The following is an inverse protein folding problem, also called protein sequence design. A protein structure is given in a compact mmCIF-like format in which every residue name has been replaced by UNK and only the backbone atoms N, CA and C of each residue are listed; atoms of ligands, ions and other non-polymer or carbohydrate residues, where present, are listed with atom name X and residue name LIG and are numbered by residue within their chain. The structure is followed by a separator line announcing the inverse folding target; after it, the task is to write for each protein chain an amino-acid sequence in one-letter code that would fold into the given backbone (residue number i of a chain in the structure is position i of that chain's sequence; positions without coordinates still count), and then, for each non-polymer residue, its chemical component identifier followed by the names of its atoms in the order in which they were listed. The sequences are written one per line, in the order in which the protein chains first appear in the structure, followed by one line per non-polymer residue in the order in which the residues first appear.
data_IF_803838879111
#
_entry.id   IF_803838879111
#
_cell.length_a   1.000
_cell.length_b   1.000
_cell.length_c   1.000
_cell.angle_alpha   90.00
_cell.angle_beta   90.00
_cell.angle_gamma   90.00
#
_symmetry.space_group_name_H-M   'P 1'
#
loop_
_entity.id
_entity.type
_entity.pdbx_description
1 polymer ?
#
# COMPACT_ATOMS: atom_id res chain seq x y z
N UNK A 1 0.70 -22.00 -16.79
CA UNK A 1 1.10 -20.84 -15.66
C UNK A 1 0.01 -19.83 -15.65
N UNK A 2 -0.44 -19.81 -14.28
CA UNK A 2 -1.60 -18.82 -14.11
C UNK A 2 -1.62 -17.27 -13.68
N UNK A 3 -2.27 -16.89 -14.79
CA UNK A 3 -2.27 -15.49 -14.81
C UNK A 3 -1.22 -14.59 -13.24
N UNK A 4 -2.17 -15.05 -12.62
CA UNK A 4 -1.22 -14.25 -10.61
C UNK A 4 -0.19 -15.00 -11.05
N UNK A 5 0.30 -16.25 -10.96
CA UNK A 5 2.28 -16.40 -11.12
C UNK A 5 2.86 -15.51 -12.20
N UNK A 6 2.59 -15.25 -13.81
CA UNK A 6 3.17 -14.49 -14.41
C UNK A 6 2.95 -12.97 -14.35
N UNK A 7 1.94 -12.18 -13.63
CA UNK A 7 2.14 -10.70 -12.75
C UNK A 7 2.82 -10.94 -11.71
N UNK A 8 3.00 -11.97 -11.10
CA UNK A 8 4.17 -11.69 -9.34
C UNK A 8 5.20 -11.67 -10.38
N UNK A 9 5.44 -12.88 -11.12
CA UNK A 9 7.14 -12.60 -11.80
C UNK A 9 7.44 -11.32 -12.35
N UNK A 10 6.36 -10.70 -13.27
CA UNK A 10 6.73 -9.93 -14.02
C UNK A 10 7.07 -8.15 -12.91
N UNK A 11 6.34 -8.79 -11.47
CA UNK A 11 6.41 -7.53 -10.71
C UNK A 11 7.58 -7.65 -9.85
N UNK A 12 8.09 -9.24 -9.92
CA UNK A 12 9.54 -9.49 -9.27
C UNK A 12 10.70 -8.65 -10.17
N UNK A 13 10.24 -9.01 -11.30
CA UNK A 13 11.49 -8.66 -12.10
C UNK A 13 11.97 -6.80 -12.83
N UNK A 14 10.05 -6.39 -12.60
CA UNK A 14 10.64 -5.22 -12.50
C UNK A 14 10.94 -4.17 -10.78
N UNK A 15 10.40 -5.11 -9.81
CA UNK A 15 11.14 -4.62 -8.58
C UNK A 15 12.94 -4.91 -8.14
N UNK A 16 13.41 -5.97 -8.88
CA UNK A 16 14.51 -6.37 -8.51
C UNK A 16 15.51 -5.35 -9.80
N UNK A 17 14.59 -4.88 -11.18
CA UNK A 17 15.57 -4.28 -12.20
C UNK A 17 15.78 -2.42 -11.10
N UNK A 18 14.64 -1.87 -10.69
CA UNK A 18 14.47 -1.02 -9.96
C UNK A 18 15.81 -0.58 -8.59
N UNK A 19 15.65 -1.46 -8.13
CA UNK A 19 16.63 -2.29 -7.40
C UNK A 19 17.97 -1.80 -7.40
N UNK A 20 18.24 -3.11 -8.48
CA UNK A 20 19.56 -2.93 -8.89
C UNK A 20 20.19 -1.41 -9.25
N UNK A 21 19.28 -0.68 -10.54
CA UNK A 21 19.17 0.42 -10.93
C UNK A 21 19.89 1.47 -9.95
N UNK A 22 19.07 1.36 -8.19
CA UNK A 22 19.31 2.31 -7.17
C UNK A 22 20.37 1.81 -6.78
N UNK A 23 20.62 0.47 -6.94
CA UNK A 23 22.21 0.26 -6.06
C UNK A 23 22.94 0.51 -6.88
N UNK A 24 23.30 0.79 -8.48
CA UNK A 24 24.39 1.07 -9.60
C UNK A 24 24.17 2.79 -9.34
N UNK A 25 23.11 3.35 -9.09
CA UNK A 25 23.46 4.88 -8.57
C UNK A 25 24.33 5.24 -7.22
N UNK A 26 24.02 4.20 -6.65
CA UNK A 26 24.75 4.79 -5.09
C UNK A 26 26.16 4.40 -4.97
N UNK A 27 26.78 3.40 -5.68
CA UNK A 27 27.77 2.69 -6.35
C UNK A 27 28.68 3.91 -7.36
N UNK A 28 27.83 5.16 -7.65
CA UNK A 28 28.54 5.76 -8.60
C UNK A 28 28.77 5.77 -9.97
N UNK A 29 27.87 4.48 -10.32
CA UNK A 29 28.33 4.09 -11.71
C UNK A 29 27.42 4.94 -12.55
N UNK A 30 26.37 5.72 -12.37
CA UNK A 30 25.75 6.55 -12.67
C UNK A 30 25.09 7.41 -11.93
N UNK A 31 25.31 8.89 -12.65
CA UNK A 31 25.11 10.35 -11.93
C UNK A 31 23.82 10.76 -12.04
N UNK A 32 23.44 9.65 -10.65
CA UNK A 32 21.63 9.89 -10.29
C UNK A 32 21.59 10.83 -9.57
N UNK A 33 20.97 11.71 -9.19
CA UNK A 33 20.22 12.43 -7.84
C UNK A 33 19.77 11.48 -6.59
N UNK A 34 20.09 11.95 -5.65
CA UNK A 34 20.10 11.13 -4.35
C UNK A 34 18.61 11.21 -4.53
N UNK A 35 17.37 11.84 -4.58
CA UNK A 35 16.14 11.84 -4.93
C UNK A 35 15.59 10.85 -5.71
N UNK A 36 16.41 10.55 -7.22
CA UNK A 36 15.78 9.52 -8.08
C UNK A 36 16.16 8.07 -7.84
N UNK A 37 17.60 8.06 -6.93
CA UNK A 37 17.95 6.68 -6.28
C UNK A 37 17.04 6.58 -5.43
N UNK A 38 16.91 7.40 -4.61
CA UNK A 38 15.53 6.58 -3.20
C UNK A 38 14.05 6.35 -4.16
N UNK A 39 13.70 7.08 -4.94
CA UNK A 39 12.55 7.17 -5.57
C UNK A 39 12.48 5.29 -6.22
N UNK A 40 14.02 5.23 -6.91
CA UNK A 40 13.96 3.56 -7.72
C UNK A 40 13.71 2.91 -6.36
N UNK A 41 14.51 2.97 -5.19
CA UNK A 41 14.52 2.13 -4.25
C UNK A 41 13.17 1.75 -3.46
N UNK A 42 12.48 2.77 -3.45
CA UNK A 42 11.00 2.86 -3.01
C UNK A 42 10.31 2.07 -3.65
N UNK A 43 9.75 2.49 -5.07
CA UNK A 43 8.88 1.82 -6.15
C UNK A 43 9.47 0.51 -6.15
N UNK A 44 10.92 -0.01 -6.44
CA UNK A 44 11.32 -1.51 -6.02
C UNK A 44 11.18 -2.03 -5.08
N UNK A 45 11.21 -1.93 -3.60
CA UNK A 45 10.98 -2.23 -2.61
C UNK A 45 9.58 -2.58 -2.11
N UNK A 46 8.25 -1.55 -2.83
CA UNK A 46 7.01 -1.56 -3.12
C UNK A 46 6.26 -2.44 -4.24
N UNK A 47 7.46 -2.86 -5.16
CA UNK A 47 7.10 -4.11 -6.29
C UNK A 47 7.26 -5.52 -5.68
N UNK A 48 8.44 -5.25 -4.76
CA UNK A 48 8.79 -7.08 -4.41
C UNK A 48 8.01 -7.29 -3.24
N UNK A 49 6.99 -6.51 -2.56
CA UNK A 49 5.90 -6.73 -1.96
C UNK A 49 5.22 -6.58 -2.50
N UNK A 50 4.48 -6.28 -2.97
CA UNK A 50 3.35 -6.72 -4.27
C UNK A 50 3.67 -7.80 -4.88
N UNK A 51 4.92 -8.17 -5.34
CA UNK A 51 5.07 -9.19 -5.85
C UNK A 51 5.08 -10.85 -4.76
N UNK A 52 5.60 -10.47 -3.55
CA UNK A 52 5.03 -11.30 -2.58
C UNK A 52 3.42 -11.97 -2.24
N UNK A 53 3.09 -10.34 -2.11
CA UNK A 53 1.67 -10.22 -1.79
C UNK A 53 0.79 -11.55 -2.89
N UNK A 54 1.36 -10.90 -4.02
CA UNK A 54 0.79 -11.59 -5.55
C UNK A 54 1.44 -13.46 -5.16
N UNK A 55 2.60 -13.77 -5.35
CA UNK A 55 2.96 -14.63 -4.80
C UNK A 55 1.87 -15.57 -3.71
N UNK A 56 2.04 -15.00 -2.60
CA UNK A 56 1.17 -15.55 -1.35
C UNK A 56 -0.56 -15.56 -1.93
N UNK A 57 -1.04 -14.18 -2.64
CA UNK A 57 -2.20 -14.28 -3.26
C UNK A 57 -2.98 -15.80 -4.17
N UNK A 58 -2.03 -16.79 -3.67
CA UNK A 58 -2.32 -18.18 -4.87
C UNK A 58 -4.39 -18.38 -5.43
N UNK A 59 -4.34 -17.13 -6.48
CA UNK A 59 -5.52 -17.98 -7.66
C UNK A 59 -6.98 -17.96 -7.41
N UNK A 60 -7.58 -18.20 -6.04
CA UNK A 60 -9.07 -18.93 -5.86
C UNK A 60 -9.83 -18.25 -5.98
N UNK A 61 -9.76 -17.29 -5.33
CA UNK A 61 -11.01 -16.41 -5.23
C UNK A 61 -11.81 -15.00 -6.40
N UNK A 62 -10.76 -15.27 -7.10
CA UNK A 62 -11.61 -14.29 -8.81
C UNK A 62 -12.20 -15.00 -8.74
N UNK A 63 -12.72 -16.12 -8.91
CA UNK A 63 -13.75 -16.78 -9.81
C UNK A 63 -15.29 -16.52 -9.20
N UNK A 64 -15.30 -16.49 -7.83
CA UNK A 64 -17.23 -16.45 -7.37
C UNK A 64 -17.03 -14.79 -7.14
N UNK A 65 -16.30 -13.76 -7.62
CA UNK A 65 -17.34 -12.73 -7.66
C UNK A 65 -17.04 -12.12 -8.84
N UNK A 66 -18.75 -11.34 -9.37
CA UNK A 66 -18.85 -10.78 -10.60
C UNK A 66 -18.00 -10.13 -11.51
N UNK A 67 -18.51 -10.18 -12.32
CA UNK A 67 -16.79 -9.85 -12.95
C UNK A 67 -17.46 -7.90 -12.80
N UNK A 68 -18.40 -7.08 -13.02
CA UNK A 68 -18.73 -5.99 -13.08
C UNK A 68 -18.37 -5.21 -11.65
N UNK A 69 -19.06 -5.86 -10.54
CA UNK A 69 -18.29 -5.50 -9.31
C UNK A 69 -16.92 -5.40 -9.73
N UNK A 70 -16.06 -6.96 -9.43
CA UNK A 70 -15.28 -6.17 -9.73
C UNK A 70 -14.03 -5.10 -10.89
N UNK A 71 -14.64 -5.10 -11.75
CA UNK A 71 -14.21 -3.95 -12.43
C UNK A 71 -14.46 -2.56 -11.88
N UNK A 72 -15.20 -2.40 -11.17
CA UNK A 72 -15.61 -1.42 -10.77
C UNK A 72 -15.24 -0.89 -9.82
N UNK A 73 -14.72 -2.04 -8.79
CA UNK A 73 -13.79 -2.00 -7.35
C UNK A 73 -12.64 -1.86 -7.69
N UNK A 74 -11.75 -2.45 -9.03
CA UNK A 74 -10.48 -1.97 -9.15
C UNK A 74 -10.52 -0.25 -9.78
N UNK A 75 -11.25 -0.13 -10.57
CA UNK A 75 -11.46 1.91 -11.06
C UNK A 75 -11.83 2.41 -9.75
N UNK A 76 -12.14 2.09 -8.98
CA UNK A 76 -12.87 3.33 -7.67
C UNK A 76 -12.07 2.99 -6.74
N UNK A 77 -10.93 1.87 -6.57
CA UNK A 77 -10.03 1.86 -5.68
C UNK A 77 -9.16 2.44 -6.39
N UNK A 78 -8.72 1.71 -7.70
CA UNK A 78 -7.10 2.09 -8.07
C UNK A 78 -6.93 3.49 -8.49
N UNK A 79 -8.10 4.22 -9.15
CA UNK A 79 -8.00 5.58 -9.41
C UNK A 79 -7.01 6.40 -7.89
N UNK A 80 -7.95 6.50 -7.02
CA UNK A 80 -7.61 6.98 -5.80
C UNK A 80 -6.11 6.92 -5.11
N UNK A 81 -6.11 5.46 -5.44
CA UNK A 81 -5.17 4.71 -4.62
C UNK A 81 -3.35 5.23 -5.27
N UNK A 82 -3.67 5.10 -6.87
CA UNK A 82 -2.80 5.99 -7.72
C UNK A 82 -2.48 6.92 -7.41
N UNK A 83 -3.30 7.87 -7.54
CA UNK A 83 -2.80 9.75 -7.25
C UNK A 83 -2.32 9.58 -5.87
N UNK A 84 -3.01 8.58 -4.95
CA UNK A 84 -1.86 8.85 -3.43
C UNK A 84 -0.93 8.50 -3.91
N UNK A 85 -0.63 7.40 -4.17
CA UNK A 85 0.95 6.78 -4.65
C UNK A 85 2.00 7.89 -5.30
N UNK A 86 0.92 8.71 -6.19
CA UNK A 86 1.81 9.16 -6.92
C UNK A 86 2.00 10.91 -6.43
N UNK A 87 1.19 11.11 -4.88
CA UNK A 87 1.16 12.41 -4.62
C UNK A 87 2.39 12.30 -3.32
N UNK A 88 2.34 10.82 -3.02
CA UNK A 88 3.61 10.99 -1.91
C UNK A 88 4.73 10.84 -2.49
N UNK A 89 5.15 9.97 -3.88
CA UNK A 89 6.25 10.12 -4.34
C UNK A 89 6.74 11.99 -4.66
N UNK A 90 5.88 12.73 -5.18
CA UNK A 90 6.00 14.20 -5.32
C UNK A 90 5.76 15.05 -4.32
N UNK A 91 5.61 14.76 -2.90
CA UNK A 91 5.26 15.80 -1.58
C UNK A 91 6.38 16.37 -1.72
N UNK A 92 7.19 16.14 -1.44
CA UNK A 92 8.15 17.09 -1.17
C UNK A 92 8.62 18.05 -1.84
N UNK A 93 8.35 17.64 -3.55
CA UNK A 93 8.56 18.51 -4.63
C UNK A 93 7.13 19.80 -4.06
N UNK A 94 6.05 19.10 -4.10
CA UNK A 94 4.72 20.12 -4.12
C UNK A 94 4.76 20.95 -3.32
N UNK A 95 5.11 20.45 -1.73
CA UNK A 95 5.71 21.81 -1.02
C UNK A 95 6.88 22.49 -0.79
N UNK A 96 7.57 21.84 -1.40
CA UNK A 96 8.76 23.21 -2.01
C UNK A 96 8.47 24.19 -2.52
N UNK A 97 7.81 23.95 -3.46
CA UNK A 97 7.26 24.87 -4.54
C UNK A 97 5.65 25.88 -3.84
N UNK A 98 4.86 25.41 -2.71
CA UNK A 98 3.66 26.16 -2.24
C UNK A 98 4.34 27.27 -1.12
N UNK A 99 4.02 28.72 -1.11
CA UNK A 99 3.74 29.26 -0.17
C UNK A 99 2.61 29.03 0.75
N UNK A 100 3.30 29.41 2.00
CA UNK A 100 2.72 28.99 3.25
C UNK A 100 1.12 29.59 3.47
N UNK A 101 -0.18 28.98 2.61
CA UNK A 101 -1.14 29.61 2.13
C UNK A 101 -2.10 28.76 2.78
N UNK A 102 -3.00 28.90 2.07
CA UNK A 102 -4.76 28.17 2.05
C UNK A 102 -4.26 26.91 1.43
N UNK A 103 -3.76 27.67 0.34
CA UNK A 103 -3.34 26.15 -0.93
C UNK A 103 -2.19 25.26 -0.37
N UNK A 104 -1.23 25.58 0.29
CA UNK A 104 -0.51 24.20 0.72
C UNK A 104 -1.28 23.93 1.70
N UNK A 105 -2.78 23.79 2.75
CA UNK A 105 -3.37 23.22 3.77
C UNK A 105 -4.52 22.23 2.91
N UNK A 106 -4.87 22.50 1.51
CA UNK A 106 -5.28 22.03 0.71
C UNK A 106 -4.80 21.00 -0.24
N UNK A 107 -3.50 21.09 -0.32
CA UNK A 107 -2.73 20.24 -0.96
C UNK A 107 -2.14 19.21 0.34
N UNK A 108 -2.10 19.80 1.58
CA UNK A 108 -1.78 18.92 2.45
C UNK A 108 -2.50 17.98 3.13
N UNK A 109 -3.56 18.27 2.74
CA UNK A 109 -5.42 17.32 2.81
C UNK A 109 -5.48 16.28 2.35
N UNK A 110 -4.85 16.45 0.79
CA UNK A 110 -5.71 15.55 -0.57
C UNK A 110 -5.19 14.53 -0.34
N UNK A 111 -4.12 13.47 0.13
CA UNK A 111 -3.93 12.71 0.44
C UNK A 111 -5.02 11.78 1.40
N UNK A 112 -5.41 12.46 2.31
CA UNK A 112 -6.64 12.27 3.39
C UNK A 112 -7.46 12.02 2.68
N UNK A 113 -7.83 12.39 1.40
CA UNK A 113 -9.13 12.90 1.23
C UNK A 113 -9.30 11.71 0.13
N UNK A 114 -7.67 11.44 -1.00
CA UNK A 114 -7.84 10.42 -1.44
C UNK A 114 -7.84 8.95 -0.80
N UNK A 115 -7.40 8.40 0.76
CA UNK A 115 -7.92 7.56 1.57
C UNK A 115 -9.61 7.49 1.64
N UNK A 116 -9.89 8.49 2.04
CA UNK A 116 -11.30 8.53 2.50
C UNK A 116 -11.92 7.96 0.96
N UNK A 117 -11.42 7.92 0.30
CA UNK A 117 -12.44 7.71 -1.11
C UNK A 117 -12.23 5.62 -1.37
N UNK A 118 -11.04 5.45 -0.96
CA UNK A 118 -10.48 4.28 -1.12
C UNK A 118 -11.30 3.74 -0.09
N UNK A 119 -11.67 3.80 0.80
CA UNK A 119 -12.29 3.53 2.26
C UNK A 119 -13.92 3.23 2.02
N UNK A 120 -14.47 4.67 0.98
CA UNK A 120 -15.37 4.52 0.43
C UNK A 120 -15.45 3.12 -0.26
N UNK A 121 -14.85 3.45 -1.47
CA UNK A 121 -14.74 2.10 -2.29
C UNK A 121 -14.58 0.72 -2.07
N UNK A 122 -13.88 0.70 -0.44
CA UNK A 122 -14.05 -0.78 -0.07
C UNK A 122 -15.19 -0.92 0.47
N UNK A 123 -16.06 -0.55 1.37
CA UNK A 123 -17.08 -0.28 1.79
C UNK A 123 -18.21 -0.80 1.18
N UNK A 124 -18.53 -0.24 -0.24
CA UNK A 124 -19.22 -0.43 -1.12
C UNK A 124 -19.03 -1.75 -1.71
N UNK A 125 -17.73 -2.00 -1.97
CA UNK A 125 -17.14 -3.45 -2.34
C UNK A 125 -17.71 -4.49 -1.50
N UNK A 126 -17.57 -4.32 0.09
CA UNK A 126 -17.85 -5.48 1.38
C UNK A 126 -19.24 -5.14 1.19
N UNK A 127 -20.27 -4.25 0.71
CA UNK A 127 -21.83 -4.37 1.03
C UNK A 127 -22.18 -5.14 -0.04
N UNK A 128 -21.61 -4.74 -0.99
CA UNK A 128 -22.16 -5.82 -2.68
C UNK A 128 -21.53 -6.99 -2.88
N UNK A 129 -20.17 -7.07 -2.22
CA UNK A 129 -20.00 -8.75 -2.12
C UNK A 129 -21.09 -9.84 -1.29
N UNK A 130 -21.19 -11.21 -2.06
CA UNK A 130 -21.61 -12.38 -1.35
C UNK A 130 -21.43 -12.59 0.23
N UNK A 131 -21.81 -13.04 0.50
CA UNK A 131 -21.39 -13.65 2.37
C UNK A 131 -20.14 -13.81 2.73
N UNK A 132 -19.86 -15.25 2.10
CA UNK A 132 -18.51 -15.76 2.22
C UNK A 132 -17.17 -14.52 1.91
N UNK A 133 -17.66 -14.01 0.72
CA UNK A 133 -16.16 -12.60 0.42
C UNK A 133 -16.34 -11.65 1.42
N UNK A 134 -17.53 -11.31 1.74
CA UNK A 134 -17.95 -10.25 2.73
C UNK A 134 -17.07 -10.56 4.11
N UNK A 135 -17.61 -11.95 4.36
CA UNK A 135 -17.03 -12.30 6.09
C UNK A 135 -15.04 -12.45 5.71
N UNK A 136 -14.58 -12.92 4.36
CA UNK A 136 -13.41 -12.89 4.42
C UNK A 136 -12.61 -10.94 4.17
N UNK A 137 -13.68 -10.50 3.91
CA UNK A 137 -13.05 -9.41 3.69
C UNK A 137 -12.89 -8.19 5.37
N UNK A 138 -14.11 -8.38 5.78
CA UNK A 138 -14.42 -8.31 7.01
C UNK A 138 -13.13 -8.93 8.09
N UNK A 139 -12.98 -9.99 8.19
CA UNK A 139 -12.47 -10.69 8.82
C UNK A 139 -10.85 -10.40 9.15
N UNK A 140 -10.17 -10.18 7.61
CA UNK A 140 -8.74 -9.51 7.12
C UNK A 140 -8.92 -8.37 7.66
N UNK A 141 -9.91 -7.63 7.45
CA UNK A 141 -10.01 -5.87 7.91
C UNK A 141 -9.87 -5.98 9.51
N UNK A 142 -10.43 -6.60 10.25
CA UNK A 142 -10.12 -6.73 11.90
C UNK A 142 -8.94 -7.13 12.59
N UNK A 143 -8.55 -8.45 11.87
CA UNK A 143 -7.04 -8.72 12.00
C UNK A 143 -6.24 -7.27 11.77
N UNK A 144 -6.06 -6.93 10.34
CA UNK A 144 -5.02 -6.02 9.66
C UNK A 144 -5.35 -4.69 11.33
N UNK A 145 -6.47 -4.12 11.33
CA UNK A 145 -6.31 -3.12 12.46
C UNK A 145 -6.46 -3.50 13.37
N UNK A 146 -6.59 -4.84 14.53
CA UNK A 146 -6.01 -5.24 15.37
C UNK A 146 -4.29 -5.16 15.49
N UNK A 147 -3.94 -5.52 14.57
CA UNK A 147 -2.53 -5.84 14.55
C UNK A 147 -1.16 -4.53 14.45
N UNK A 148 -2.10 -3.50 13.65
CA UNK A 148 -1.46 -2.31 13.28
C UNK A 148 -1.70 -1.43 14.95
N UNK A 149 -3.36 -1.24 14.91
CA UNK A 149 -3.86 -0.64 16.42
C UNK A 149 -2.33 -1.46 17.87
N UNK A 150 -2.67 -2.80 17.90
CA UNK A 150 -1.54 -3.04 18.91
C UNK A 150 -0.52 -2.74 18.60
N UNK A 151 0.10 -2.95 17.41
CA UNK A 151 1.73 -2.66 17.26
C UNK A 151 2.23 -1.00 17.69
N UNK A 152 0.92 0.17 17.00
CA UNK A 152 1.14 1.21 17.31
C UNK A 152 1.65 1.53 18.88
N UNK A 153 0.18 0.61 19.37
CA UNK A 153 0.00 1.16 20.85
C UNK A 153 1.32 0.77 21.43
N UNK A 154 1.95 -0.45 21.11
CA UNK A 154 3.42 -1.24 21.76
C UNK A 154 4.23 0.19 21.22
N UNK A 155 3.99 0.36 20.36
CA UNK A 155 5.36 1.23 19.80
C UNK A 155 5.49 2.53 20.81
N UNK A 156 4.16 3.03 20.99
CA UNK A 156 3.76 4.35 21.42
C UNK A 156 3.94 4.01 23.46
N UNK A 157 4.11 2.76 23.73
CA UNK A 157 4.87 2.38 25.38
C UNK A 157 6.26 2.39 25.14
N UNK A 158 6.73 2.10 23.89
CA UNK A 158 7.75 1.84 23.96
C UNK A 158 9.15 3.68 23.85
N UNK A 159 8.24 4.42 23.36
CA UNK A 159 8.53 5.32 23.07
C UNK A 159 8.32 6.13 24.43
N UNK A 160 7.16 5.83 25.08
CA UNK A 160 7.05 6.78 26.57
C UNK A 160 7.74 6.32 27.46
N UNK A 161 8.48 5.05 27.54
CA UNK A 161 9.35 4.53 28.28
C UNK A 161 10.93 4.69 27.83
N UNK A 162 11.18 6.13 26.77
CA UNK A 162 12.29 6.44 26.32
C UNK A 162 13.53 5.28 25.55
N UNK A 163 12.89 3.83 25.51
CA UNK A 163 13.69 2.75 25.21
C UNK A 163 13.92 3.14 24.01
N UNK A 164 12.75 3.81 22.79
CA UNK A 164 13.10 3.97 21.21
C UNK A 164 12.81 5.13 21.07
N UNK A 165 12.89 6.15 19.75
CA UNK A 165 13.23 7.28 19.16
C UNK A 165 12.32 7.11 18.54
N UNK A 166 10.97 7.52 17.72
CA UNK A 166 10.46 7.39 16.45
C UNK A 166 10.13 8.60 16.10
N UNK A 167 10.32 9.27 14.75
CA UNK A 167 9.87 10.62 14.75
C UNK A 167 8.15 9.77 14.43
N UNK A 168 7.54 11.04 14.87
CA UNK A 168 6.25 11.03 15.23
C UNK A 168 5.59 11.27 13.60
N UNK A 169 5.64 11.48 13.03
CA UNK A 169 5.67 12.05 11.50
C UNK A 169 5.60 10.75 10.50
N UNK A 170 6.95 9.85 10.93
CA UNK A 170 7.10 9.01 10.22
C UNK A 170 5.49 7.79 10.73
N UNK A 171 5.78 7.40 12.10
CA UNK A 171 4.63 6.70 13.02
C UNK A 171 3.56 6.76 11.96
N UNK A 172 2.93 8.26 11.91
CA UNK A 172 1.52 8.98 11.58
C UNK A 172 1.42 8.37 10.08
N UNK A 173 2.44 8.37 8.95
CA UNK A 173 2.44 8.06 7.93
C UNK A 173 2.34 6.55 7.59
N UNK A 174 3.34 6.12 8.30
CA UNK A 174 3.42 4.92 8.29
C UNK A 174 1.99 3.60 8.34
N UNK A 175 1.14 4.37 9.36
CA UNK A 175 0.04 3.57 9.70
C UNK A 175 -1.02 2.71 8.46
N UNK A 176 -1.08 3.76 7.73
CA UNK A 176 -2.15 3.02 6.45
C UNK A 176 -1.26 2.26 5.26
N UNK A 177 0.07 3.06 5.16
CA UNK A 177 0.77 1.32 4.46
C UNK A 177 0.81 0.41 5.24
N UNK A 178 0.85 0.13 6.16
CA UNK A 178 1.20 -0.87 7.27
C UNK A 178 0.00 -1.75 7.55
N UNK A 179 -1.23 -1.04 7.50
CA UNK A 179 -2.25 -1.71 7.38
C UNK A 179 -3.06 -2.15 5.67
N UNK A 180 -2.87 -1.50 4.88
CA UNK A 180 -2.75 -1.97 3.34
C UNK A 180 -1.67 -3.48 3.19
N UNK A 181 -1.00 -3.85 4.09
CA UNK A 181 -0.12 -4.54 3.94
C UNK A 181 -0.01 -5.92 4.99
N UNK A 182 -0.28 -5.39 5.97
CA UNK A 182 -1.06 -6.96 6.67
C UNK A 182 -2.22 -6.89 6.54
N UNK A 183 -3.34 -6.21 5.53
CA UNK A 183 -4.54 -6.85 5.16
C UNK A 183 -4.57 -7.55 4.00
N UNK A 184 -3.69 -7.22 2.84
CA UNK A 184 -2.87 -7.83 1.88
C UNK A 184 -2.76 -9.49 2.69
N UNK A 185 -1.84 -9.60 3.06
CA UNK A 185 -1.04 -11.17 3.71
C UNK A 185 -2.80 -11.45 4.56
N UNK A 186 -2.97 -11.11 5.40
CA UNK A 186 -4.15 -11.79 6.22
C UNK A 186 -5.22 -12.13 5.14
N UNK A 187 -5.72 -11.07 4.18
CA UNK A 187 -6.23 -11.48 2.76
C UNK A 187 -6.09 -12.76 2.41
N UNK A 188 -4.85 -13.01 2.07
CA UNK A 188 -4.49 -14.10 1.10
C UNK A 188 -3.92 -15.08 2.11
N UNK A 189 -4.40 -14.94 3.66
CA UNK A 189 -4.42 -16.51 4.22
C UNK A 189 -5.71 -16.98 4.24
N UNK A 190 -6.50 -16.46 4.75
CA UNK A 190 -7.99 -16.13 4.88
C UNK A 190 -8.45 -16.81 3.88
N UNK A 191 -8.62 -16.25 2.83
CA UNK A 191 -8.78 -17.35 1.14
C UNK A 191 -8.08 -18.51 0.78
N UNK A 192 -7.46 -18.72 1.46
CA UNK A 192 -6.78 -20.25 1.78
C UNK A 192 -7.48 -21.53 2.39
N UNK A 193 -8.30 -20.83 3.18
CA UNK A 193 -9.25 -21.67 4.28
C UNK A 193 -10.21 -22.18 3.45
N UNK A 194 -10.64 -21.15 2.39
CA UNK A 194 -12.13 -21.38 1.43
C UNK A 194 -11.70 -21.95 0.29
N UNK A 195 -10.53 -22.36 0.22
CA UNK A 195 -10.12 -22.92 -1.12
C UNK A 195 -10.03 -24.75 -0.89
#
# INVERSE_FOLDING_TARGET
MSRCKRNALLALGLGAGLLAVSALGRWQLLPMSAHLAGLCAGVGVSCLVLSLLLLLSRGSLRDSTRPALARRYHREFGVPMGLYVVMMLFWRYLLAHVDPSWARVLIALLPAVLVALVIRAVARYVRDSDEMQRRIELESIAIAAGLVSGGYMTGGFLQAAELIDIPATVAMLWVFPMLCAIYGVTKSINARRFE
#
